data_IF_704542830893
#
_entry.id   IF_704542830893
#
_cell.length_a   1.000
_cell.length_b   1.000
_cell.length_c   1.000
_cell.angle_alpha   90.00
_cell.angle_beta   90.00
_cell.angle_gamma   90.00
#
_symmetry.space_group_name_H-M   'P 1'
#
loop_
_entity.id
_entity.type
_entity.pdbx_description
1 polymer ?
#
# COMPACT_ATOMS: atom_id res chain seq x y z
N UNK A 1 29.96 -40.73 3.99
CA UNK A 1 30.60 -39.97 3.86
C UNK A 1 30.65 -39.97 2.42
N UNK A 2 29.77 -39.13 1.55
CA UNK A 2 29.96 -39.23 -0.20
C UNK A 2 30.61 -38.01 -0.76
N UNK A 3 31.85 -38.04 -0.86
CA UNK A 3 32.63 -37.04 -1.55
C UNK A 3 32.18 -37.05 -2.66
N UNK A 4 30.76 -36.59 -3.17
CA UNK A 4 30.70 -36.42 -4.96
C UNK A 4 31.70 -35.78 -5.33
N UNK A 5 32.14 -35.67 -6.61
CA UNK A 5 33.44 -34.49 -7.26
C UNK A 5 32.64 -33.72 -7.81
N UNK A 6 33.32 -32.00 -7.40
CA UNK A 6 32.80 -31.00 -7.91
C UNK A 6 32.97 -30.81 -9.53
N UNK A 7 32.58 -32.35 -10.14
CA UNK A 7 32.76 -31.98 -11.85
C UNK A 7 31.61 -31.53 -12.28
N UNK A 8 30.08 -31.53 -11.47
CA UNK A 8 28.76 -31.25 -12.27
C UNK A 8 28.70 -30.01 -12.46
N UNK A 9 29.36 -28.93 -11.74
CA UNK A 9 28.75 -27.56 -11.65
C UNK A 9 28.54 -26.89 -12.80
N UNK A 10 29.38 -27.00 -14.24
CA UNK A 10 29.09 -27.10 -15.38
C UNK A 10 27.36 -27.53 -16.17
N UNK A 11 27.25 -28.34 -15.39
CA UNK A 11 25.60 -28.72 -16.25
C UNK A 11 24.83 -27.94 -15.59
N UNK A 12 24.77 -26.92 -14.83
CA UNK A 12 23.83 -26.09 -14.12
C UNK A 12 23.69 -24.70 -15.29
N UNK A 13 25.49 -24.32 -15.77
CA UNK A 13 24.90 -23.71 -16.97
C UNK A 13 24.05 -23.56 -18.21
N UNK A 14 23.76 -24.82 -18.38
CA UNK A 14 23.36 -25.10 -19.54
C UNK A 14 21.40 -25.47 -19.21
N UNK A 15 21.49 -25.25 -18.15
CA UNK A 15 19.55 -24.75 -17.76
C UNK A 15 19.51 -23.81 -17.94
N UNK A 16 19.83 -22.32 -18.15
CA UNK A 16 18.90 -21.25 -18.17
C UNK A 16 17.83 -21.00 -19.12
N UNK A 17 17.78 -22.28 -19.75
CA UNK A 17 16.41 -22.25 -20.59
C UNK A 17 15.23 -23.12 -20.55
N UNK A 18 15.30 -23.55 -19.07
CA UNK A 18 14.68 -24.82 -18.56
C UNK A 18 13.52 -23.91 -17.43
N UNK A 19 12.54 -24.59 -17.52
CA UNK A 19 11.47 -23.69 -16.50
C UNK A 19 11.59 -24.28 -14.95
N UNK A 20 11.96 -23.43 -14.36
CA UNK A 20 12.39 -23.60 -13.04
C UNK A 20 12.44 -25.11 -12.02
N UNK A 21 10.77 -25.64 -12.30
CA UNK A 21 10.33 -27.12 -11.53
C UNK A 21 11.07 -27.84 -12.47
N UNK A 22 11.51 -27.87 -13.81
CA UNK A 22 12.04 -28.81 -14.10
C UNK A 22 13.77 -29.18 -14.23
N UNK A 23 14.03 -28.16 -13.67
CA UNK A 23 15.60 -28.37 -12.81
C UNK A 23 15.66 -28.35 -11.61
N UNK A 24 14.38 -28.38 -10.77
CA UNK A 24 14.65 -28.52 -9.15
C UNK A 24 14.13 -30.35 -9.30
N UNK A 25 13.19 -30.68 -10.45
CA UNK A 25 12.75 -32.07 -10.09
C UNK A 25 14.16 -33.08 -10.98
N UNK A 26 15.08 -32.60 -12.00
CA UNK A 26 15.96 -33.55 -12.54
C UNK A 26 17.26 -33.32 -11.47
N UNK A 27 17.68 -32.57 -10.80
CA UNK A 27 18.74 -32.57 -9.53
C UNK A 27 18.03 -33.27 -8.78
N UNK A 28 16.53 -33.25 -8.01
CA UNK A 28 15.71 -34.67 -7.30
C UNK A 28 16.48 -35.91 -7.66
N UNK A 29 16.12 -36.26 -9.14
CA UNK A 29 16.07 -37.80 -9.41
C UNK A 29 17.13 -37.82 -9.46
N UNK A 30 18.24 -36.80 -10.04
CA UNK A 30 19.87 -37.53 -9.88
C UNK A 30 20.39 -37.79 -8.92
N UNK A 31 20.01 -37.38 -7.63
CA UNK A 31 20.09 -37.51 -6.35
C UNK A 31 19.35 -38.78 -5.95
N UNK A 32 18.70 -39.27 -6.76
CA UNK A 32 18.26 -40.40 -6.50
C UNK A 32 17.10 -39.70 -5.14
N UNK A 33 16.36 -38.92 -5.06
CA UNK A 33 15.04 -38.44 -3.99
C UNK A 33 13.83 -38.70 -3.80
N UNK A 34 13.45 -39.06 -2.96
CA UNK A 34 12.01 -39.52 -3.27
C UNK A 34 10.90 -37.88 -2.38
N UNK A 35 9.99 -37.67 -3.46
CA UNK A 35 9.43 -36.42 -3.08
C UNK A 35 8.96 -36.41 -1.74
N UNK A 36 8.21 -37.64 -0.72
CA UNK A 36 7.87 -37.68 -0.10
C UNK A 36 9.08 -37.95 1.11
N UNK A 37 10.25 -38.41 0.99
CA UNK A 37 11.27 -37.75 2.13
C UNK A 37 12.01 -36.54 1.98
N UNK A 38 11.69 -35.76 0.61
CA UNK A 38 12.22 -34.26 0.70
C UNK A 38 11.49 -33.37 1.34
N UNK A 39 10.23 -33.81 1.04
CA UNK A 39 8.82 -33.06 1.66
C UNK A 39 8.91 -33.12 3.35
N UNK A 40 9.03 -34.26 4.17
CA UNK A 40 9.38 -34.26 5.33
C UNK A 40 11.01 -33.39 6.08
N UNK A 41 11.70 -33.42 4.95
CA UNK A 41 12.96 -33.13 5.25
C UNK A 41 12.64 -31.57 5.46
N UNK A 42 12.06 -30.77 4.54
CA UNK A 42 11.41 -29.92 4.49
C UNK A 42 10.78 -29.03 5.04
N UNK A 43 9.99 -29.76 5.48
CA UNK A 43 8.74 -29.55 6.29
C UNK A 43 7.56 -28.90 5.27
N UNK A 44 8.03 -29.14 4.01
CA UNK A 44 6.71 -28.83 2.78
C UNK A 44 6.28 -30.28 2.34
N UNK A 45 5.18 -30.00 2.39
CA UNK A 45 4.04 -30.69 1.74
C UNK A 45 4.55 -31.43 0.31
N UNK A 46 4.25 -32.86 -0.21
CA UNK A 46 4.65 -33.63 -0.80
C UNK A 46 3.97 -33.35 -2.43
N UNK A 47 2.52 -32.76 -2.02
CA UNK A 47 1.82 -32.16 -2.61
C UNK A 47 2.43 -30.50 -3.43
N UNK A 48 3.02 -29.94 -2.68
CA UNK A 48 3.57 -28.62 -3.10
C UNK A 48 4.68 -28.65 -3.62
N UNK A 49 6.00 -29.66 -3.44
CA UNK A 49 6.65 -30.03 -4.05
C UNK A 49 6.61 -30.36 -5.61
N UNK A 50 5.78 -31.49 -5.54
CA UNK A 50 5.21 -31.98 -6.77
C UNK A 50 4.72 -30.93 -7.69
N UNK A 51 3.52 -29.74 -7.54
CA UNK A 51 3.19 -28.52 -8.00
C UNK A 51 4.14 -27.46 -8.34
N UNK A 52 5.32 -27.36 -7.30
CA UNK A 52 6.69 -26.55 -8.11
C UNK A 52 6.91 -27.44 -9.32
N UNK A 53 7.83 -29.08 -9.14
CA UNK A 53 8.31 -29.37 -9.95
C UNK A 53 7.49 -29.44 -11.64
N UNK A 54 6.06 -28.88 -11.24
CA UNK A 54 5.14 -29.16 -12.52
C UNK A 54 5.22 -27.48 -13.05
N UNK A 55 5.51 -27.00 -12.61
CA UNK A 55 5.39 -25.93 -12.24
C UNK A 55 3.61 -24.82 -11.94
N UNK A 56 2.66 -25.55 -11.60
CA UNK A 56 1.71 -25.48 -11.54
C UNK A 56 1.06 -24.77 -10.09
N UNK A 57 1.48 -23.62 -10.37
CA UNK A 57 1.37 -22.69 -8.85
C UNK A 57 -0.58 -22.21 -8.59
N UNK A 58 -0.94 -22.85 -9.15
CA UNK A 58 -1.95 -22.50 -8.60
C UNK A 58 -2.42 -23.61 -7.39
N UNK A 59 -1.86 -25.06 -7.18
CA UNK A 59 -1.72 -26.18 -5.81
C UNK A 59 -1.14 -25.49 -5.01
N UNK A 60 -0.24 -24.29 -5.22
CA UNK A 60 0.06 -23.54 -3.69
C UNK A 60 -0.49 -23.17 -2.93
N UNK A 61 -0.52 -22.93 -2.02
CA UNK A 61 -1.01 -22.17 -0.73
C UNK A 61 -0.77 -20.31 -1.03
N UNK A 62 -0.40 -20.48 -2.09
CA UNK A 62 -0.11 -18.37 -2.14
C UNK A 62 1.57 -18.43 -2.84
N UNK A 63 1.32 -17.41 -3.69
CA UNK A 63 2.21 -17.29 -4.39
C UNK A 63 3.98 -16.40 -3.72
N UNK A 64 3.41 -15.96 -2.30
CA UNK A 64 4.75 -15.47 -1.61
C UNK A 64 5.47 -17.04 -1.28
N UNK A 65 4.31 -18.17 -0.60
CA UNK A 65 4.91 -19.07 -0.32
C UNK A 65 5.67 -19.96 -1.63
N UNK A 66 5.25 -19.94 -2.73
CA UNK A 66 6.31 -20.15 -3.42
C UNK A 66 7.43 -20.01 -3.63
N UNK A 67 7.76 -18.52 -3.71
CA UNK A 67 9.08 -18.12 -3.54
C UNK A 67 10.02 -18.82 -2.70
N UNK A 68 9.25 -18.70 -1.38
CA UNK A 68 9.99 -19.72 -0.36
C UNK A 68 10.18 -20.99 -0.14
N UNK A 69 9.58 -21.72 -0.96
CA UNK A 69 9.62 -23.23 -1.42
C UNK A 69 10.83 -23.47 -2.52
N UNK A 70 10.49 -22.87 -3.74
CA UNK A 70 11.83 -22.70 -4.64
C UNK A 70 12.97 -22.43 -4.03
N UNK A 71 13.71 -21.15 -3.23
CA UNK A 71 14.32 -21.21 -2.49
C UNK A 71 15.34 -22.47 -1.24
N UNK A 72 14.48 -22.81 -0.65
CA UNK A 72 14.39 -23.80 0.32
C UNK A 72 14.91 -25.15 -0.37
N UNK A 73 13.99 -25.65 -1.31
CA UNK A 73 14.29 -27.10 -2.33
C UNK A 73 15.53 -26.75 -3.33
N UNK A 74 15.96 -25.16 -3.87
CA UNK A 74 17.28 -25.30 -3.99
C UNK A 74 18.16 -25.27 -3.32
N UNK A 75 18.55 -24.66 -1.98
CA UNK A 75 19.38 -24.86 -1.38
C UNK A 75 19.62 -26.23 -1.01
N UNK A 76 18.50 -27.00 -0.49
CA UNK A 76 18.71 -28.56 -0.50
C UNK A 76 19.55 -29.21 -1.19
N UNK A 77 18.92 -29.17 -2.30
CA UNK A 77 19.59 -29.65 -3.17
C UNK A 77 20.96 -29.22 -4.21
N UNK A 78 21.21 -28.45 -3.29
CA UNK A 78 23.09 -27.09 -3.36
C UNK A 78 22.98 -26.79 -4.95
N UNK A 79 21.81 -25.98 -5.15
CA UNK A 79 21.82 -25.49 -6.79
C UNK A 79 21.79 -23.55 -5.91
N UNK A 80 22.00 -22.84 -6.84
CA UNK A 80 22.05 -21.61 -7.11
C UNK A 80 20.39 -21.12 -6.95
N UNK A 81 20.16 -21.21 -5.33
CA UNK A 81 18.88 -20.40 -4.97
C UNK A 81 18.50 -19.17 -5.23
N UNK A 82 19.24 -17.94 -5.36
CA UNK A 82 19.23 -16.83 -5.53
C UNK A 82 19.24 -17.23 -7.17
N UNK A 83 19.65 -17.94 -7.76
CA UNK A 83 19.72 -17.62 -9.75
C UNK A 83 18.36 -18.45 -10.27
N UNK A 84 17.76 -19.67 -9.53
CA UNK A 84 16.13 -20.19 -9.00
C UNK A 84 15.51 -19.02 -8.94
N UNK A 85 15.07 -18.33 -7.71
CA UNK A 85 14.52 -17.55 -7.33
C UNK A 85 14.13 -16.45 -8.22
N UNK A 86 15.40 -15.93 -9.29
CA UNK A 86 14.77 -15.28 -9.97
C UNK A 86 14.28 -15.92 -11.18
N UNK A 87 14.35 -16.63 -12.09
CA UNK A 87 14.42 -17.34 -12.98
C UNK A 87 12.97 -17.55 -12.52
N UNK A 88 12.37 -17.99 -11.74
CA UNK A 88 11.05 -18.71 -11.06
C UNK A 88 9.96 -17.38 -11.09
N UNK A 89 10.37 -16.00 -10.68
CA UNK A 89 10.17 -14.82 -10.51
C UNK A 89 9.84 -14.61 -11.86
N UNK A 90 10.77 -14.20 -12.89
CA UNK A 90 10.38 -13.99 -14.30
C UNK A 90 9.80 -14.73 -14.60
N UNK A 91 9.38 -16.23 -14.52
CA UNK A 91 8.64 -16.60 -14.85
C UNK A 91 7.27 -17.15 -14.91
N UNK A 92 6.71 -16.77 -13.46
CA UNK A 92 5.58 -16.44 -12.57
C UNK A 92 4.99 -15.21 -13.11
N UNK A 93 5.86 -14.10 -12.58
CA UNK A 93 5.33 -12.80 -12.66
C UNK A 93 4.66 -12.31 -14.30
N UNK A 94 5.80 -12.66 -15.07
CA UNK A 94 5.86 -12.88 -16.54
C UNK A 94 4.13 -13.06 -17.10
N UNK A 95 3.62 -14.34 -16.65
CA UNK A 95 2.79 -14.68 -16.62
C UNK A 95 1.10 -14.65 -16.15
N UNK A 96 1.19 -13.47 -15.20
CA UNK A 96 0.15 -13.23 -14.29
C UNK A 96 -0.06 -11.77 -14.72
N UNK A 97 0.82 -10.78 -14.47
CA UNK A 97 0.77 -9.71 -14.77
C UNK A 97 -0.53 -8.61 -15.43
N UNK A 98 -1.57 -9.71 -16.37
CA UNK A 98 -3.16 -9.40 -16.48
C UNK A 98 -3.91 -9.91 -16.20
N UNK A 99 -3.72 -10.64 -14.63
CA UNK A 99 -4.68 -11.40 -14.30
C UNK A 99 -5.31 -10.32 -13.13
N UNK A 100 -6.45 -9.07 -12.60
CA UNK A 100 -7.59 -8.71 -11.65
C UNK A 100 -6.39 -8.26 -10.37
N UNK A 101 -5.42 -7.41 -10.61
CA UNK A 101 -5.68 -6.82 -9.34
C UNK A 101 -6.72 -5.61 -9.96
N UNK A 102 -7.74 -5.56 -9.40
CA UNK A 102 -9.09 -5.13 -9.41
C UNK A 102 -8.79 -3.95 -7.93
N UNK A 103 -8.17 -2.84 -7.82
CA UNK A 103 -7.73 -1.90 -7.29
C UNK A 103 -8.76 -1.21 -7.65
N UNK A 104 -9.66 -1.13 -6.70
CA UNK A 104 -10.98 0.50 -7.01
C UNK A 104 -9.82 1.43 -6.85
N UNK A 105 -10.16 1.89 -8.24
CA UNK A 105 -9.61 2.82 -8.56
C UNK A 105 -10.14 4.14 -7.69
N UNK A 106 -8.87 4.66 -6.90
CA UNK A 106 -9.86 6.03 -6.62
C UNK A 106 -9.83 6.83 -7.50
N UNK A 107 -11.39 6.72 -7.60
CA UNK A 107 -12.01 8.31 -8.19
C UNK A 107 -11.29 9.52 -8.69
N UNK A 108 -9.84 9.85 -8.81
CA UNK A 108 -9.25 10.94 -8.12
C UNK A 108 -9.90 12.15 -9.49
N UNK A 109 -11.40 12.53 -8.57
CA UNK A 109 -12.36 13.45 -9.02
C UNK A 109 -11.28 14.70 -9.24
N UNK A 110 -10.50 14.42 -10.64
CA UNK A 110 -9.56 15.84 -10.72
C UNK A 110 -10.36 16.78 -11.56
N UNK A 111 -10.64 17.71 -10.47
CA UNK A 111 -11.67 18.93 -10.29
C UNK A 111 -10.49 19.34 -10.59
N UNK A 112 -10.27 20.03 -12.11
CA UNK A 112 -9.81 20.91 -12.82
C UNK A 112 -10.34 22.24 -12.30
N UNK A 113 -9.61 23.29 -11.49
CA UNK A 113 -9.68 24.36 -11.00
C UNK A 113 -10.78 24.79 -12.01
N UNK A 114 -12.02 25.54 -11.91
CA UNK A 114 -12.61 26.12 -12.81
C UNK A 114 -12.25 27.31 -13.37
N UNK A 115 -11.17 27.55 -13.17
CA UNK A 115 -10.02 29.05 -13.75
C UNK A 115 -10.21 29.30 -15.16
N UNK A 116 -9.83 28.36 -15.87
CA UNK A 116 -9.86 28.08 -17.12
C UNK A 116 -11.30 28.83 -17.91
N UNK A 117 -12.61 28.05 -17.60
CA UNK A 117 -13.58 28.73 -17.73
C UNK A 117 -14.19 30.19 -17.35
N UNK A 118 -13.70 30.48 -15.96
CA UNK A 118 -13.45 32.23 -15.98
C UNK A 118 -13.07 32.58 -16.91
N UNK A 119 -11.62 32.38 -17.08
CA UNK A 119 -10.88 33.18 -18.30
C UNK A 119 -11.71 33.09 -19.56
N UNK A 120 -11.79 31.68 -20.04
CA UNK A 120 -12.54 31.76 -21.12
C UNK A 120 -14.08 32.88 -21.41
N UNK A 121 -14.79 32.93 -20.43
CA UNK A 121 -16.14 33.83 -20.17
C UNK A 121 -15.33 34.82 -20.05
N UNK A 122 -14.86 35.73 -19.73
CA UNK A 122 -14.21 37.08 -19.69
C UNK A 122 -13.54 37.42 -20.73
N UNK A 123 -13.12 36.52 -21.77
CA UNK A 123 -12.69 36.68 -22.88
C UNK A 123 -13.59 37.18 -24.07
N UNK A 124 -14.69 36.10 -24.09
CA UNK A 124 -15.82 36.35 -24.53
C UNK A 124 -17.02 37.50 -24.45
N UNK A 125 -16.88 38.04 -23.42
CA UNK A 125 -17.21 39.10 -23.26
C UNK A 125 -16.20 40.35 -23.48
N UNK A 126 -14.91 40.48 -23.10
CA UNK A 126 -14.39 41.50 -23.59
C UNK A 126 -14.58 41.59 -26.00
N UNK A 127 -14.56 40.34 -25.80
CA UNK A 127 -14.71 40.53 -27.33
C UNK A 127 -15.77 41.37 -28.13
N UNK A 128 -17.39 40.43 -27.53
CA UNK A 128 -18.57 40.95 -27.46
C UNK A 128 -18.77 42.59 -27.31
N UNK A 129 -18.53 42.85 -25.91
CA UNK A 129 -18.11 44.82 -25.81
C UNK A 129 -17.00 45.28 -26.94
N UNK A 130 -15.99 44.94 -27.64
CA UNK A 130 -15.26 45.36 -28.90
C UNK A 130 -16.14 45.15 -30.11
N UNK A 131 -16.30 43.91 -30.16
CA UNK A 131 -17.57 43.92 -31.24
C UNK A 131 -19.05 44.97 -31.44
N UNK A 132 -19.55 45.15 -30.35
CA UNK A 132 -20.60 46.30 -30.14
C UNK A 132 -20.23 47.64 -29.83
N UNK A 133 -18.73 47.69 -29.73
CA UNK A 133 -17.92 49.47 -29.76
C UNK A 133 -17.65 49.53 -31.15
N UNK A 134 -17.15 48.69 -32.16
CA UNK A 134 -16.98 48.99 -33.67
C UNK A 134 -18.19 48.82 -34.63
N UNK A 135 -19.31 47.89 -34.17
CA UNK A 135 -20.49 47.71 -34.82
C UNK A 135 -21.74 48.75 -34.97
N UNK A 136 -21.71 49.87 -33.97
CA UNK A 136 -22.44 51.00 -33.75
C UNK A 136 -23.08 50.95 -32.48
N UNK A 137 -22.93 51.36 -31.34
CA UNK A 137 -23.75 51.76 -30.04
C UNK A 137 -24.21 53.03 -30.87
N UNK A 138 -25.53 53.31 -30.95
CA UNK A 138 -26.19 54.64 -31.95
C UNK A 138 -27.44 54.43 -32.11
N UNK A 139 -28.21 54.48 -31.33
CA UNK A 139 -29.62 54.14 -31.35
C UNK A 139 -30.37 54.37 -29.62
N UNK A 140 -31.10 55.29 -29.62
CA UNK A 140 -31.40 55.68 -28.54
C UNK A 140 -33.78 54.75 -28.31
N UNK A 141 -34.04 54.59 -27.34
CA UNK A 141 -35.32 53.37 -27.30
C UNK A 141 -36.46 54.23 -27.65
N UNK A 142 -36.90 54.28 -28.70
CA UNK A 142 -38.39 54.90 -28.85
C UNK A 142 -39.75 53.62 -28.17
N UNK A 143 -40.47 54.45 -27.40
CA UNK A 143 -41.58 53.56 -26.70
C UNK A 143 -43.06 52.98 -27.58
N UNK A 144 -43.11 51.96 -27.52
CA UNK A 144 -44.84 51.83 -27.71
C UNK A 144 -45.51 50.50 -27.44
N UNK A 145 -47.21 51.03 -26.90
CA UNK A 145 -47.99 50.20 -25.97
C UNK A 145 -49.30 50.41 -26.98
N UNK A 146 -50.77 50.17 -26.92
CA UNK A 146 -50.83 48.99 -26.76
C UNK A 146 -51.73 47.79 -27.50
N UNK A 147 -52.66 46.85 -27.34
CA UNK A 147 -53.68 46.43 -27.76
C UNK A 147 -53.11 45.28 -28.61
N UNK A 148 -53.50 44.20 -28.41
CA UNK A 148 -54.76 43.28 -28.86
C UNK A 148 -55.48 42.88 -30.28
N UNK A 149 -55.51 41.74 -30.69
CA UNK A 149 -56.49 40.77 -30.05
C UNK A 149 -56.91 39.07 -30.22
N UNK A 150 -57.08 38.39 -29.03
CA UNK A 150 -57.33 36.95 -29.69
C UNK A 150 -56.32 35.58 -29.77
N UNK A 151 -56.33 34.51 -30.30
CA UNK A 151 -57.44 34.22 -28.66
C UNK A 151 -56.91 32.12 -28.52
N UNK A 152 -57.08 31.65 -27.23
CA UNK A 152 -57.48 30.16 -26.85
C UNK A 152 -56.10 29.44 -27.38
N UNK A 153 -56.10 27.93 -26.72
CA UNK A 153 -56.67 27.71 -25.99
C UNK A 153 -56.08 26.36 -24.47
N UNK A 154 -57.15 25.77 -23.77
CA UNK A 154 -56.51 24.48 -23.16
C UNK A 154 -55.89 24.46 -22.16
N UNK A 155 -55.69 25.20 -21.08
CA UNK A 155 -55.64 24.63 -19.53
C UNK A 155 -56.49 23.01 -19.80
N UNK A 156 -55.72 21.99 -19.17
CA UNK A 156 -55.96 22.04 -17.45
C UNK A 156 -54.57 21.52 -16.81
N UNK A 157 -54.06 22.32 -15.50
CA UNK A 157 -54.58 22.02 -14.34
C UNK A 157 -53.95 20.93 -13.80
N UNK A 158 -52.94 20.86 -12.68
CA UNK A 158 -52.85 20.74 -11.35
C UNK A 158 -52.82 19.71 -10.58
N UNK A 159 -51.67 19.16 -9.54
CA UNK A 159 -51.92 20.64 -8.33
C UNK A 159 -50.46 20.27 -7.91
N UNK A 160 -50.32 21.17 -7.15
CA UNK A 160 -49.83 22.04 -5.94
C UNK A 160 -50.31 21.28 -4.31
N UNK A 161 -49.98 21.46 -3.42
CA UNK A 161 -48.57 21.81 -2.54
C UNK A 161 -48.06 20.73 -1.44
N UNK A 162 -47.00 20.83 -1.01
CA UNK A 162 -46.90 21.28 0.65
C UNK A 162 -45.23 21.07 1.04
N UNK A 163 -45.20 22.55 1.77
CA UNK A 163 -44.11 22.76 2.34
C UNK A 163 -44.63 23.42 4.09
N UNK A 164 -43.59 23.46 5.07
CA UNK A 164 -42.68 22.93 5.34
C UNK A 164 -43.21 22.65 7.08
N UNK A 165 -42.09 21.53 7.77
CA UNK A 165 -41.91 21.38 8.93
C UNK A 165 -40.46 21.02 9.81
N UNK A 166 -39.74 22.00 10.07
CA UNK A 166 -38.70 21.58 11.43
C UNK A 166 -39.29 22.48 12.73
N UNK A 167 -38.24 22.22 13.50
CA UNK A 167 -37.82 20.71 13.91
C UNK A 167 -38.72 20.68 15.85
N UNK A 168 -38.21 19.47 16.50
CA UNK A 168 -38.45 19.01 18.08
C UNK A 168 -37.05 18.99 18.81
N UNK A 169 -36.52 19.18 19.47
CA UNK A 169 -35.34 18.89 20.39
C UNK A 169 -35.77 17.57 21.42
N UNK A 170 -34.51 17.32 22.46
CA UNK A 170 -34.07 17.11 23.35
C UNK A 170 -34.37 16.07 24.43
N UNK A 171 -33.23 15.40 24.81
CA UNK A 171 -33.35 14.67 26.40
C UNK A 171 -33.21 13.32 26.51
N UNK A 172 -32.54 12.49 27.41
CA UNK A 172 -31.39 13.04 28.23
C UNK A 172 -30.47 11.85 28.80
N UNK A 173 -29.65 11.98 29.17
CA UNK A 173 -28.91 11.03 30.72
C UNK A 173 -27.97 9.72 30.17
N UNK A 174 -26.85 10.01 30.20
CA UNK A 174 -25.66 8.71 30.26
C UNK A 174 -25.98 8.22 31.76
N UNK A 175 -25.23 6.80 32.12
CA UNK A 175 -24.35 6.74 32.75
C UNK A 175 -23.07 6.30 31.89
N UNK A 176 -21.64 6.23 33.10
CA UNK A 176 -20.34 5.40 31.74
C UNK A 176 -20.41 4.18 32.02
N UNK A 177 -19.70 3.75 30.96
CA UNK A 177 -18.48 2.46 31.52
C UNK A 177 -17.12 3.35 31.25
N UNK A 178 -16.63 3.00 32.08
CA UNK A 178 -14.71 3.32 31.71
C UNK A 178 -14.30 2.26 32.15
N UNK A 179 -14.04 1.78 30.37
CA UNK A 179 -12.63 1.11 29.87
C UNK A 179 -11.90 1.95 29.33
N UNK A 180 -10.61 1.57 30.14
CA UNK A 180 -9.65 2.10 29.69
C UNK A 180 -8.62 1.82 28.43
N UNK A 181 -9.00 2.47 27.58
CA UNK A 181 -8.50 2.36 26.47
C UNK A 181 -7.03 2.75 26.27
N UNK A 182 -6.47 2.04 26.06
CA UNK A 182 -4.35 2.95 25.86
C UNK A 182 -4.36 3.86 24.81
N UNK A 183 -4.49 4.99 25.38
CA UNK A 183 -4.61 6.14 25.09
C UNK A 183 -3.26 5.98 24.06
N UNK A 184 -3.95 5.90 22.61
CA UNK A 184 -3.02 5.90 21.57
C UNK A 184 -1.78 7.12 21.30
N UNK A 185 -0.98 6.86 21.54
CA UNK A 185 0.34 8.14 21.44
C UNK A 185 0.67 8.99 20.07
N UNK A 186 -0.37 10.24 20.21
CA UNK A 186 -0.33 10.90 19.42
C UNK A 186 1.02 11.69 19.02
N UNK A 187 2.16 11.42 18.38
CA UNK A 187 3.42 11.75 18.32
C UNK A 187 4.21 11.47 17.06
N UNK A 188 5.02 12.65 16.67
CA UNK A 188 6.00 12.09 15.49
C UNK A 188 7.10 10.97 15.70
N UNK A 189 7.38 9.74 14.80
CA UNK A 189 8.33 9.17 14.96
C UNK A 189 9.28 9.24 14.08
N UNK A 190 10.45 10.24 14.17
CA UNK A 190 11.46 10.32 13.35
C UNK A 190 12.29 9.11 12.85
N UNK A 191 12.67 9.01 12.06
CA UNK A 191 13.26 7.54 11.63
C UNK A 191 14.66 7.90 10.79
N UNK A 192 15.84 7.94 11.33
CA UNK A 192 17.26 7.95 10.82
C UNK A 192 18.12 6.74 10.53
N UNK A 193 18.59 6.64 9.07
CA UNK A 193 19.03 5.37 8.81
C UNK A 193 20.48 6.03 9.13
N UNK A 194 21.53 5.05 9.47
CA UNK A 194 23.28 5.54 9.63
C UNK A 194 23.81 4.64 8.27
N UNK A 195 23.27 3.75 8.21
CA UNK A 195 23.37 3.30 6.50
C UNK A 195 22.15 2.73 5.77
N UNK A 196 22.05 2.40 4.30
CA UNK A 196 21.19 1.97 3.86
C UNK A 196 20.27 0.72 4.00
N UNK A 197 19.14 0.93 4.87
CA UNK A 197 17.92 0.26 5.03
C UNK A 197 16.41 0.24 4.42
N UNK A 198 16.00 -0.65 4.51
CA UNK A 198 14.59 -1.07 4.10
C UNK A 198 13.81 -0.55 5.66
N UNK A 199 12.65 0.04 5.89
CA UNK A 199 11.79 0.60 6.95
C UNK A 199 10.35 0.03 6.34
N UNK A 200 9.65 -0.30 6.99
CA UNK A 200 8.70 -0.55 6.34
C UNK A 200 7.38 -0.33 8.03
N UNK A 201 6.31 0.77 7.97
CA UNK A 201 5.49 0.38 8.95
C UNK A 201 4.36 0.03 8.31
N UNK A 202 3.48 -0.43 9.08
CA UNK A 202 1.98 -1.50 8.80
C UNK A 202 1.30 -1.21 9.87
N UNK A 203 -0.07 -0.88 9.77
CA UNK A 203 -0.99 -0.82 11.10
C UNK A 203 -1.02 -2.76 10.89
N UNK A 204 -1.06 -2.75 12.31
CA UNK A 204 -1.37 -4.02 13.07
C UNK A 204 -2.56 -4.40 13.38
N UNK A 205 -3.73 -3.39 13.15
CA UNK A 205 -5.17 -4.35 13.20
C UNK A 205 -5.82 -3.98 11.12
N UNK A 206 -4.82 -3.66 10.81
CA UNK A 206 -5.40 -3.62 9.19
C UNK A 206 -4.04 -4.24 8.25
N UNK A 207 -3.61 -5.77 8.49
CA UNK A 207 -2.38 -6.37 8.16
C UNK A 207 -2.12 -6.02 5.96
N UNK A 208 -2.95 -5.26 5.47
CA UNK A 208 -2.80 -4.58 4.43
C UNK A 208 -2.37 -3.32 3.85
N UNK A 209 -2.68 -2.89 5.37
CA UNK A 209 -2.36 -1.49 5.17
C UNK A 209 -1.42 -0.84 5.56
N UNK A 210 -0.43 -0.83 4.75
CA UNK A 210 1.33 0.07 4.54
C UNK A 210 0.88 1.00 4.28
N UNK A 211 1.48 1.63 6.22
CA UNK A 211 1.62 2.93 6.10
C UNK A 211 2.67 4.07 5.27
N UNK A 212 3.70 3.22 5.78
CA UNK A 212 5.07 3.64 4.96
C UNK A 212 5.69 2.28 4.69
N UNK A 213 6.24 2.26 3.40
CA UNK A 213 7.70 1.33 3.12
C UNK A 213 8.52 1.87 2.16
N UNK A 214 9.98 1.81 2.37
CA UNK A 214 11.22 2.52 1.47
C UNK A 214 12.34 2.03 1.89
N UNK A 215 12.89 2.18 0.99
CA UNK A 215 14.82 1.89 1.48
C UNK A 215 15.08 3.13 1.66
N UNK A 216 15.71 4.07 3.30
CA UNK A 216 15.95 4.86 3.68
C UNK A 216 17.97 4.87 3.10
N UNK A 217 18.18 5.51 2.36
CA UNK A 217 20.04 5.77 2.18
C UNK A 217 20.33 6.19 3.72
N UNK A 218 22.01 6.19 3.55
CA UNK A 218 22.61 6.64 4.81
C UNK A 218 22.58 8.17 4.71
N UNK A 219 22.34 8.50 5.98
CA UNK A 219 22.04 9.92 7.07
C UNK A 219 20.52 10.08 6.39
N UNK A 220 19.77 9.40 5.57
CA UNK A 220 18.17 10.17 5.32
C UNK A 220 17.34 9.84 6.46
N UNK A 221 17.00 11.03 6.96
CA UNK A 221 15.59 10.91 7.79
C UNK A 221 14.07 11.22 7.12
N UNK A 222 13.43 10.27 7.80
CA UNK A 222 11.66 10.55 7.68
C UNK A 222 11.12 10.63 8.98
N UNK A 223 9.87 11.50 8.78
CA UNK A 223 8.92 11.45 10.40
C UNK A 223 7.63 11.35 9.85
N UNK A 224 7.35 10.13 10.51
CA UNK A 224 6.07 9.08 10.57
C UNK A 224 5.02 9.82 11.63
N UNK A 225 3.10 10.34 11.73
CA UNK A 225 2.24 10.09 12.38
C UNK A 225 2.46 9.07 13.27
N UNK A 226 2.68 8.40 14.61
CA UNK A 226 2.30 6.98 15.40
C UNK A 226 0.78 7.54 15.62
N UNK A 227 0.34 6.96 14.57
CA UNK A 227 -1.37 6.80 15.11
C UNK A 227 -2.11 5.33 14.76
N UNK A 228 -2.56 4.97 16.05
CA UNK A 228 -3.53 3.47 15.77
C UNK A 228 -1.81 2.59 16.29
N UNK A 229 -2.31 1.35 16.40
CA UNK A 229 -1.88 0.04 16.64
C UNK A 229 -0.94 0.00 15.38
N UNK A 230 0.57 -0.20 15.52
CA UNK A 230 1.75 0.00 14.18
C UNK A 230 2.74 -1.15 14.37
N UNK A 231 3.09 -1.91 13.09
CA UNK A 231 3.94 -2.84 13.51
C UNK A 231 5.36 -1.94 12.77
N UNK A 232 6.58 -2.27 12.65
CA UNK A 232 7.74 -2.00 11.96
C UNK A 232 8.70 -3.15 11.82
N UNK A 233 8.99 -3.39 10.05
CA UNK A 233 9.53 -4.10 9.82
C UNK A 233 11.00 -3.39 9.07
N UNK A 234 12.21 -3.46 9.32
CA UNK A 234 13.13 -3.31 8.56
C UNK A 234 14.28 -4.02 8.27
N UNK A 235 14.89 -3.48 7.38
CA UNK A 235 15.95 -4.67 6.76
C UNK A 235 17.33 -4.47 7.52
N UNK A 236 17.88 -3.75 8.02
CA UNK A 236 19.15 -3.58 9.00
C UNK A 236 18.64 -2.59 10.39
N UNK A 237 18.04 -3.21 11.15
CA UNK A 237 17.99 -2.88 12.49
C UNK A 237 18.84 -2.41 13.15
N UNK A 238 20.68 -2.59 13.32
CA UNK A 238 21.52 -2.30 13.54
C UNK A 238 22.06 -0.67 12.99
N UNK A 239 21.25 -0.63 11.78
CA UNK A 239 21.62 0.85 11.47
C UNK A 239 20.51 1.87 11.17
N UNK A 240 19.39 1.65 12.04
CA UNK A 240 18.31 2.37 11.92
C UNK A 240 18.20 2.82 13.41
N UNK A 241 17.98 4.14 13.83
CA UNK A 241 17.66 4.75 15.07
C UNK A 241 16.37 5.57 15.06
N UNK A 242 15.66 5.79 15.80
CA UNK A 242 14.16 6.09 16.19
C UNK A 242 13.60 7.20 17.22
N UNK A 243 13.84 8.51 16.93
CA UNK A 243 13.29 9.34 17.60
C UNK A 243 11.86 9.87 17.75
N UNK A 244 11.16 9.76 19.22
CA UNK A 244 9.81 10.35 19.58
C UNK A 244 9.93 11.35 19.85
N UNK A 245 8.78 12.22 19.19
CA UNK A 245 8.56 13.99 19.71
C UNK A 245 10.00 14.51 20.42
N UNK A 246 11.37 14.22 19.39
CA UNK A 246 12.92 14.92 19.76
C UNK A 246 13.28 13.75 21.04
N UNK A 247 12.57 12.73 21.73
CA UNK A 247 13.55 11.80 22.53
C UNK A 247 13.62 10.75 22.26
N UNK A 248 15.55 10.01 22.28
CA UNK A 248 15.63 8.93 21.41
C UNK A 248 14.91 7.86 21.89
N UNK A 249 14.67 6.86 20.80
CA UNK A 249 13.70 5.72 21.51
C UNK A 249 14.39 4.42 21.54
N UNK A 250 14.54 3.56 22.16
CA UNK A 250 15.28 1.94 21.49
C UNK A 250 13.84 1.32 21.06
N UNK A 251 13.39 1.36 19.85
CA UNK A 251 12.15 0.67 19.47
C UNK A 251 12.77 -0.51 18.91
N UNK A 252 13.46 -1.10 18.87
CA UNK A 252 14.69 -1.94 18.12
C UNK A 252 14.93 -3.18 19.41
N UNK A 253 14.62 -3.03 20.78
CA UNK A 253 15.50 -3.66 22.02
C UNK A 253 17.17 -4.42 21.71
N UNK A 254 17.64 -3.01 20.90
CA UNK A 254 19.00 -4.16 20.43
C UNK A 254 19.40 -4.47 19.59
N UNK A 255 18.12 -5.03 18.27
CA UNK A 255 18.29 -6.11 17.69
C UNK A 255 19.02 -5.92 16.30
N UNK A 256 19.51 -6.23 15.86
CA UNK A 256 20.34 -6.06 14.89
C UNK A 256 19.94 -7.04 13.64
N UNK A 257 20.28 -6.73 12.44
CA UNK A 257 20.01 -7.26 10.97
C UNK A 257 18.48 -7.00 10.45
N UNK A 258 17.71 -8.23 10.06
CA UNK A 258 16.44 -8.41 9.31
C UNK A 258 15.39 -8.75 10.98
N UNK A 259 14.22 -7.23 11.02
CA UNK A 259 13.47 -7.17 12.08
C UNK A 259 11.97 -7.34 11.12
N UNK A 260 11.49 -7.94 11.52
CA UNK A 260 9.65 -7.75 11.46
C UNK A 260 8.55 -7.80 12.21
N UNK A 261 7.93 -7.42 11.70
CA UNK A 261 5.99 -6.69 12.58
C UNK A 261 6.47 -6.62 13.84
N UNK A 262 7.55 -5.71 14.52
CA UNK A 262 7.99 -5.26 15.45
C UNK A 262 6.88 -4.23 16.34
N UNK A 263 5.85 -4.32 17.26
CA UNK A 263 5.03 -3.85 17.61
C UNK A 263 5.52 -2.53 18.13
N UNK A 264 5.27 -1.01 17.45
CA UNK A 264 5.99 -0.01 17.71
C UNK A 264 5.29 0.96 19.10
N UNK A 265 3.48 0.69 19.09
CA UNK A 265 2.59 1.13 19.59
C UNK A 265 2.69 1.33 21.63
N UNK A 266 3.17 -0.12 21.93
CA UNK A 266 3.64 -0.61 22.82
C UNK A 266 5.11 -0.01 23.50
N UNK A 267 6.51 -0.68 22.69
CA UNK A 267 7.41 0.13 23.12
C UNK A 267 7.69 1.42 23.33
N UNK A 268 7.12 2.25 22.67
CA UNK A 268 7.01 3.99 22.33
C UNK A 268 6.02 4.34 23.73
N UNK A 269 4.97 3.55 24.03
CA UNK A 269 4.10 3.72 24.98
C UNK A 269 4.77 3.63 26.80
N UNK A 270 5.66 2.19 26.39
CA UNK A 270 5.96 1.76 27.78
C UNK A 270 7.23 2.43 28.71
N UNK A 271 7.86 3.52 27.41
CA UNK A 271 9.57 3.96 27.83
C UNK A 271 9.30 5.50 27.84
N UNK A 272 8.22 5.91 27.40
CA UNK A 272 7.33 7.44 28.01
C UNK A 272 7.25 7.32 29.93
N UNK A 273 8.20 7.23 31.04
CA UNK A 273 8.09 7.53 32.06
C UNK A 273 8.15 9.02 31.66
N UNK A 274 7.63 9.34 32.90
CA UNK A 274 7.12 11.48 32.90
C UNK A 274 9.06 11.62 33.11
N UNK A 275 9.45 13.28 32.70
CA UNK A 275 10.74 13.71 33.33
C UNK A 275 10.59 14.57 34.52
N UNK A 276 11.40 13.06 35.43
CA UNK A 276 11.66 13.96 36.77
C UNK A 276 12.41 15.20 36.84
N UNK A 277 11.28 16.21 36.71
CA UNK A 277 11.96 17.48 37.07
C UNK A 277 11.99 17.49 38.45
N UNK A 278 12.99 17.02 39.21
CA UNK A 278 13.79 17.58 40.24
C UNK A 278 14.95 18.48 40.48
N UNK A 279 14.82 19.62 40.77
CA UNK A 279 15.68 20.82 41.27
C UNK A 279 15.86 21.57 42.06
N UNK A 280 16.55 21.21 42.98
CA UNK A 280 16.61 21.77 44.44
C UNK A 280 16.08 21.00 45.09
N UNK A 281 16.89 20.57 46.44
CA UNK A 281 18.14 21.23 47.65
C UNK A 281 18.83 20.66 47.89
#
# INVERSE_FOLDING_TARGET
MLKLRMADQNILDHYTDLPVGEVLRRARVQFGLELPYVGAQLNIRPEHLAAIEAGDISRLPGRVYAIGFVRTYADYLRLDSDKLVYLFKSQVIGHTASRDLNFPIPVTESRSPAWWMVGASLGTLAIIGLLFWILGGGGEPEPQMPAAVAKTENTPASTTPAAPATPVTEGASAPDQTSAQPAVPAGKLKITAADASWVEIRDADKPDAILFSRVLKKGESTSIPLTGNLTLSTGNAGAVSFDWNGKPVDVLEGRRGVVRNLPISALVANKAAPATKGKGQ
#
